data_IF_657405717346
#
_entry.id   IF_657405717346
#
_cell.length_a   1.000
_cell.length_b   1.000
_cell.length_c   1.000
_cell.angle_alpha   90.00
_cell.angle_beta   90.00
_cell.angle_gamma   90.00
#
_symmetry.space_group_name_H-M   'P 1'
#
loop_
_entity.id
_entity.type
_entity.pdbx_description
1 polymer ?
#
# COMPACT_ATOMS: atom_id res chain seq x y z
N UNK A 1 -6.92 -5.51 5.19
CA UNK A 1 -7.33 -4.48 5.63
C UNK A 1 -5.60 -4.10 5.78
N UNK A 2 -4.58 -3.17 5.25
CA UNK A 2 -3.57 -2.30 5.49
C UNK A 2 -3.05 -2.06 7.04
N UNK A 3 -2.15 -2.93 7.37
CA UNK A 3 -1.71 -2.70 8.79
C UNK A 3 -1.51 -1.16 9.33
N UNK A 4 -0.96 -0.21 8.46
CA UNK A 4 -0.79 1.39 8.60
C UNK A 4 -1.92 2.04 8.21
N UNK A 5 -3.02 1.71 8.29
CA UNK A 5 -4.33 2.74 7.88
C UNK A 5 -4.63 3.69 9.30
N UNK A 6 -4.28 3.00 10.49
CA UNK A 6 -4.68 3.98 11.12
C UNK A 6 -3.57 4.73 11.47
N UNK A 7 -2.75 5.01 10.74
CA UNK A 7 -1.44 6.07 11.28
C UNK A 7 -1.02 6.70 9.89
N UNK A 8 -1.61 5.93 8.84
CA UNK A 8 -1.26 6.66 7.67
C UNK A 8 -1.89 8.06 7.13
N UNK A 9 -1.14 8.88 6.90
CA UNK A 9 -1.90 10.18 6.76
C UNK A 9 -2.73 10.33 4.80
N UNK A 10 -2.37 9.07 4.46
CA UNK A 10 -2.72 9.00 2.72
C UNK A 10 -3.71 7.76 3.57
N UNK A 11 -4.11 7.12 3.88
CA UNK A 11 -5.26 6.36 4.08
C UNK A 11 -6.32 6.65 2.89
N UNK A 12 -6.39 5.60 2.10
CA UNK A 12 -7.93 5.50 1.27
C UNK A 12 -8.70 4.49 1.75
N UNK A 13 -10.17 4.72 1.47
CA UNK A 13 -11.04 3.70 1.95
C UNK A 13 -10.66 1.87 1.48
N UNK A 14 -9.76 1.41 0.47
CA UNK A 14 -9.38 0.37 -0.07
C UNK A 14 -8.35 0.44 1.06
N UNK A 15 -7.65 1.15 1.59
CA UNK A 15 -6.43 0.78 2.61
C UNK A 15 -7.16 0.02 3.93
N UNK A 16 -8.69 -0.25 4.64
CA UNK A 16 -9.17 -0.43 5.57
C UNK A 16 -9.27 -1.83 5.03
N UNK A 17 -10.16 -1.83 3.89
CA UNK A 17 -10.81 -3.15 3.63
C UNK A 17 -9.94 -3.87 2.90
N UNK A 18 -8.97 -3.88 2.35
CA UNK A 18 -7.96 -4.64 1.61
C UNK A 18 -6.30 -4.53 1.85
N UNK A 19 -5.19 -5.45 1.60
CA UNK A 19 -4.37 -5.64 1.93
C UNK A 19 -3.60 -5.34 0.71
N UNK A 20 -3.07 -4.36 1.03
CA UNK A 20 -1.71 -4.21 -0.84
C UNK A 20 -1.01 -5.40 -1.46
N UNK A 21 -0.87 -5.80 -2.09
CA UNK A 21 -0.29 -7.01 -2.81
C UNK A 21 1.42 -6.18 -2.45
N UNK A 22 2.45 -6.91 -2.76
CA UNK A 22 3.55 -6.83 -2.87
C UNK A 22 4.34 -6.47 -4.00
N UNK A 23 4.48 -5.11 -4.48
CA UNK A 23 5.29 -4.85 -6.17
C UNK A 23 6.49 -4.49 -5.50
N UNK A 24 7.52 -5.35 -6.93
CA UNK A 24 8.24 -4.56 -6.81
C UNK A 24 8.67 -3.09 -7.65
N UNK A 25 9.05 -2.08 -7.33
CA UNK A 25 9.48 -0.39 -7.64
C UNK A 25 10.33 -0.28 -8.37
N UNK A 26 11.31 -1.04 -7.91
CA UNK A 26 12.90 -0.82 -8.47
C UNK A 26 13.63 -2.10 -8.02
N UNK A 27 14.70 -2.57 -9.02
CA UNK A 27 15.70 -3.28 -8.32
C UNK A 27 15.74 -3.36 -6.46
N UNK A 28 15.71 -4.81 -6.30
CA UNK A 28 15.31 -5.21 -5.17
C UNK A 28 14.51 -5.03 -4.45
N UNK A 29 13.90 -3.45 -4.40
CA UNK A 29 12.76 -2.45 -3.66
C UNK A 29 11.76 -2.83 -3.72
N UNK A 30 11.18 -3.16 -2.95
CA UNK A 30 9.62 -3.84 -2.82
C UNK A 30 8.58 -2.93 -1.88
N UNK A 31 7.23 -2.60 -1.97
CA UNK A 31 6.85 -1.87 -1.76
C UNK A 31 5.52 -2.74 -1.56
N UNK A 32 4.23 -2.45 -0.43
CA UNK A 32 3.23 -2.98 0.08
C UNK A 32 2.35 -1.98 0.27
N UNK A 33 2.06 -1.05 -0.68
CA UNK A 33 0.83 0.12 -1.03
C UNK A 33 0.33 0.79 -1.84
N UNK A 34 -1.25 0.69 -1.26
CA UNK A 34 -1.92 1.23 -2.75
C UNK A 34 -1.81 2.30 -3.80
N UNK A 35 -0.97 3.48 -2.61
CA UNK A 35 -0.65 4.94 -3.21
C UNK A 35 0.10 4.76 -4.37
N UNK A 36 1.02 3.48 -4.43
CA UNK A 36 2.10 3.49 -5.22
C UNK A 36 1.46 2.20 -6.73
N UNK A 37 0.33 1.61 -6.46
CA UNK A 37 0.05 0.18 -7.53
C UNK A 37 -0.82 0.49 -8.92
N UNK A 38 -0.92 2.23 -8.83
CA UNK A 38 -1.31 3.09 -10.41
C UNK A 38 -0.30 3.66 -10.84
N UNK A 39 0.99 3.21 -10.65
CA UNK A 39 2.45 3.75 -11.79
C UNK A 39 2.46 2.46 -12.79
#
# INVERSE_FOLDING_TARGET
GCRFHPRCPYTMDICRREEPPLVEMDKDHFVACWLYMKR
#
